data_IF_197481777008
#
_entry.id   IF_197481777008
#
_cell.length_a   1.000
_cell.length_b   1.000
_cell.length_c   1.000
_cell.angle_alpha   90.00
_cell.angle_beta   90.00
_cell.angle_gamma   90.00
#
_symmetry.space_group_name_H-M   'P 1'
#
loop_
_entity.id
_entity.type
_entity.pdbx_description
1 polymer ?
#
# COMPACT_ATOMS: atom_id res chain seq x y z
N UNK A 1 19.78 3.58 -15.95
CA UNK A 1 19.56 2.08 -15.24
C UNK A 1 20.97 1.02 -15.69
N UNK A 2 20.87 1.10 -14.38
CA UNK A 2 21.92 0.11 -14.48
C UNK A 2 21.77 -1.42 -15.21
N UNK A 3 20.67 -2.08 -15.25
CA UNK A 3 19.63 -2.94 -15.57
C UNK A 3 18.50 -2.86 -16.21
N UNK A 4 18.08 -3.02 -17.41
CA UNK A 4 16.99 -3.31 -17.87
C UNK A 4 16.48 -3.52 -17.51
N UNK A 5 14.38 -2.88 -17.55
CA UNK A 5 13.84 -2.85 -16.12
C UNK A 5 12.94 -4.78 -16.44
N UNK A 6 13.10 -4.79 -17.81
CA UNK A 6 12.36 -6.29 -17.88
C UNK A 6 13.78 -7.27 -18.30
N UNK A 7 14.57 -7.14 -17.50
CA UNK A 7 16.36 -7.82 -18.14
C UNK A 7 15.73 -9.75 -16.93
N UNK A 8 15.32 -9.59 -15.79
CA UNK A 8 15.53 -10.22 -15.03
C UNK A 8 17.28 -10.77 -14.94
N UNK A 9 17.70 -9.82 -14.80
CA UNK A 9 19.87 -10.13 -14.40
C UNK A 9 19.92 -10.65 -13.48
N UNK A 10 20.70 -11.37 -12.70
CA UNK A 10 21.15 -11.65 -11.94
C UNK A 10 22.55 -11.39 -11.64
N UNK A 11 22.92 -10.39 -11.42
CA UNK A 11 24.31 -9.74 -10.74
C UNK A 11 24.17 -9.47 -8.99
N UNK A 12 24.98 -9.50 -8.79
CA UNK A 12 25.89 -8.91 -7.32
C UNK A 12 25.09 -9.66 -6.26
N UNK A 13 25.02 -11.19 -6.60
CA UNK A 13 23.75 -11.54 -5.31
C UNK A 13 22.27 -11.05 -5.15
N UNK A 14 21.61 -10.75 -6.38
CA UNK A 14 20.57 -9.60 -6.80
C UNK A 14 19.90 -10.00 -7.87
N UNK A 15 18.09 -10.09 -7.91
CA UNK A 15 17.49 -10.12 -9.27
C UNK A 15 17.30 -8.59 -9.80
N UNK A 16 17.64 -8.09 -10.73
CA UNK A 16 17.41 -7.05 -11.42
C UNK A 16 16.08 -7.17 -12.23
N UNK A 17 15.07 -6.57 -12.16
CA UNK A 17 13.41 -6.23 -12.90
C UNK A 17 12.56 -5.33 -12.13
N UNK A 18 11.84 -5.49 -13.18
CA UNK A 18 10.62 -4.41 -12.94
C UNK A 18 9.60 -6.00 -11.95
N UNK A 19 9.14 -5.05 -10.96
CA UNK A 19 7.86 -6.16 -10.05
C UNK A 19 9.07 -7.67 -9.24
N UNK A 20 10.66 -7.33 -9.49
CA UNK A 20 10.96 -8.17 -8.50
C UNK A 20 10.71 -8.16 -7.37
N UNK A 21 11.33 -7.04 -6.37
CA UNK A 21 10.71 -6.57 -4.80
C UNK A 21 9.16 -6.41 -4.83
N UNK A 22 8.25 -5.80 -5.29
CA UNK A 22 6.68 -5.41 -5.90
C UNK A 22 6.40 -6.16 -7.00
N UNK A 23 5.71 -6.99 -6.72
CA UNK A 23 5.79 -8.19 -5.55
C UNK A 23 6.10 -9.48 -6.07
N UNK A 24 6.36 -9.90 -7.39
CA UNK A 24 6.72 -11.01 -7.57
C UNK A 24 7.16 -12.06 -6.83
N UNK A 25 8.31 -11.87 -5.80
CA UNK A 25 8.43 -12.58 -5.31
C UNK A 25 7.33 -13.31 -3.91
N UNK A 26 6.20 -12.12 -3.88
CA UNK A 26 5.31 -13.02 -2.60
C UNK A 26 4.80 -14.07 -3.42
N UNK A 27 4.26 -13.32 -4.77
CA UNK A 27 3.65 -14.75 -5.84
C UNK A 27 4.53 -15.60 -6.02
N UNK A 28 5.58 -15.76 -6.07
CA UNK A 28 6.55 -16.81 -6.35
C UNK A 28 6.27 -17.85 -4.60
N UNK A 29 6.21 -16.98 -3.67
CA UNK A 29 6.69 -17.10 -2.20
C UNK A 29 5.29 -18.42 -1.94
N UNK A 30 3.85 -17.40 -2.27
CA UNK A 30 2.48 -18.07 -2.46
C UNK A 30 2.62 -20.00 -3.29
N UNK A 31 3.09 -19.55 -4.39
CA UNK A 31 3.23 -20.59 -5.38
C UNK A 31 4.05 -21.99 -5.10
N UNK A 32 5.19 -21.62 -4.70
CA UNK A 32 6.00 -22.56 -3.67
C UNK A 32 5.46 -23.18 -2.43
N UNK A 33 5.16 -22.26 -1.79
CA UNK A 33 4.67 -22.98 -0.28
C UNK A 33 3.41 -23.89 -0.35
N UNK A 34 2.53 -23.21 -1.61
CA UNK A 34 1.44 -24.24 -2.04
C UNK A 34 2.05 -25.95 -2.35
N UNK A 35 2.66 -25.36 -3.38
CA UNK A 35 3.36 -26.39 -4.38
C UNK A 35 4.59 -27.72 -2.99
N UNK A 36 4.92 -27.03 -2.19
CA UNK A 36 5.52 -27.76 -0.72
C UNK A 36 4.48 -28.78 0.15
N UNK A 37 3.62 -27.73 0.44
CA UNK A 37 2.20 -28.18 1.12
C UNK A 37 1.67 -29.59 0.13
N UNK A 38 1.16 -29.26 -0.55
CA UNK A 38 1.13 -30.11 -1.94
C UNK A 38 2.05 -31.86 -1.52
N UNK A 39 3.17 -31.51 -1.87
CA UNK A 39 3.71 -32.32 -1.86
C UNK A 39 4.11 -33.27 -0.82
N UNK A 40 3.74 -32.56 0.89
CA UNK A 40 3.65 -33.30 2.17
C UNK A 40 2.31 -33.97 1.63
N UNK A 41 1.61 -33.77 0.93
CA UNK A 41 -0.01 -34.68 1.54
C UNK A 41 -1.08 -33.59 1.90
N UNK A 42 -0.40 -32.22 2.40
CA UNK A 42 -1.61 -31.47 2.91
C UNK A 42 -2.95 -31.53 2.13
N UNK A 43 -4.20 -31.30 2.51
CA UNK A 43 -5.25 -30.71 2.14
C UNK A 43 -5.85 -29.85 3.05
N UNK A 44 -5.82 -28.77 2.46
CA UNK A 44 -6.76 -27.32 3.05
C UNK A 44 -8.09 -27.89 3.50
N UNK A 45 -8.29 -27.46 4.69
CA UNK A 45 -9.47 -27.64 5.29
C UNK A 45 -10.94 -26.43 4.14
N UNK A 46 -10.29 -25.85 3.78
CA UNK A 46 -10.74 -24.77 3.18
C UNK A 46 -10.57 -24.58 2.01
N UNK A 47 -11.21 -23.91 0.75
CA UNK A 47 -10.66 -23.32 -0.65
C UNK A 47 -9.56 -22.67 -0.37
N UNK A 48 -8.58 -22.11 -1.06
CA UNK A 48 -7.41 -21.38 -1.57
C UNK A 48 -7.66 -20.85 -3.11
N UNK A 49 -7.77 -19.81 -2.72
CA UNK A 49 -7.64 -18.70 -4.18
C UNK A 49 -6.49 -18.17 -4.27
N UNK A 50 -5.71 -18.29 -5.13
CA UNK A 50 -4.31 -17.40 -5.69
C UNK A 50 -5.24 -16.45 -6.81
N UNK A 51 -5.38 -15.32 -6.14
CA UNK A 51 -5.47 -13.92 -7.20
C UNK A 51 -4.69 -12.99 -7.16
N UNK A 52 -4.51 -12.36 -8.27
CA UNK A 52 -3.46 -11.95 -9.11
C UNK A 52 -4.10 -10.92 -9.91
N UNK A 53 -3.83 -9.79 -10.08
CA UNK A 53 -4.25 -8.41 -11.00
C UNK A 53 -2.74 -7.45 -11.50
N UNK A 54 -2.86 -7.03 -12.91
CA UNK A 54 -1.89 -6.29 -13.69
C UNK A 54 -1.82 -4.61 -13.34
N UNK A 55 -2.74 -4.15 -12.24
CA UNK A 55 -3.14 -2.76 -12.61
C UNK A 55 -3.16 -2.31 -11.05
N UNK A 56 -2.51 -2.96 -9.98
CA UNK A 56 -2.68 -2.23 -8.74
C UNK A 56 -1.72 -0.97 -9.15
N UNK A 57 -0.37 -0.81 -9.22
CA UNK A 57 0.28 0.72 -9.06
C UNK A 57 -0.73 1.66 -9.65
N UNK A 58 -1.35 1.77 -10.49
CA UNK A 58 -2.18 2.57 -11.04
C UNK A 58 -3.73 3.13 -10.65
N UNK A 59 -4.05 2.08 -9.53
CA UNK A 59 -5.45 1.63 -9.07
C UNK A 59 -6.34 1.85 -9.75
N UNK A 60 -5.88 0.41 -10.76
CA UNK A 60 -6.81 -0.06 -12.18
C UNK A 60 -7.85 -0.59 -11.35
N UNK A 61 -8.87 -1.26 -12.75
CA UNK A 61 -9.59 -2.07 -12.03
C UNK A 61 -9.47 -3.96 -11.44
N UNK A 62 -8.61 -4.29 -11.38
CA UNK A 62 -8.11 -5.58 -11.18
C UNK A 62 -8.43 -6.00 -10.12
N UNK A 63 -8.52 -5.43 -8.73
CA UNK A 63 -8.93 -6.01 -7.52
C UNK A 63 -10.69 -5.59 -7.37
N UNK A 64 -10.92 -4.77 -8.19
CA UNK A 64 -12.82 -4.91 -8.02
C UNK A 64 -13.59 -5.86 -8.72
N UNK A 65 -12.67 -5.95 -9.96
CA UNK A 65 -12.99 -7.06 -10.40
C UNK A 65 -12.94 -8.68 -10.08
N UNK A 66 -12.04 -8.74 -9.33
CA UNK A 66 -11.79 -10.16 -8.32
C UNK A 66 -12.88 -10.26 -7.38
N UNK A 67 -12.58 -8.89 -6.82
CA UNK A 67 -14.12 -8.47 -5.75
C UNK A 67 -15.67 -9.47 -6.23
N UNK A 68 -16.03 -8.61 -7.51
CA UNK A 68 -16.85 -8.91 -8.16
C UNK A 68 -17.14 -10.87 -8.50
N UNK A 69 -16.12 -11.20 -9.16
CA UNK A 69 -16.24 -12.28 -9.27
C UNK A 69 -16.23 -13.50 -8.24
N UNK A 70 -15.66 -13.02 -7.03
CA UNK A 70 -15.79 -13.64 -5.92
C UNK A 70 -16.68 -14.09 -5.40
N UNK A 71 -17.79 -12.49 -5.25
CA UNK A 71 -19.06 -12.41 -5.20
C UNK A 71 -20.06 -13.18 -6.29
N UNK A 72 -19.66 -12.90 -7.21
CA UNK A 72 -20.87 -13.95 -8.60
C UNK A 72 -20.56 -15.22 -8.07
N UNK A 73 -19.32 -15.50 -7.49
CA UNK A 73 -19.86 -17.40 -7.20
C UNK A 73 -19.78 -17.38 -5.71
N UNK A 74 -20.34 -16.44 -5.24
CA UNK A 74 -20.96 -16.92 -3.53
C UNK A 74 -19.97 -17.04 -2.43
N UNK A 75 -18.50 -16.86 -3.22
CA UNK A 75 -17.43 -17.15 -1.92
C UNK A 75 -17.50 -16.01 -1.12
N UNK A 76 -17.43 -16.38 0.17
CA UNK A 76 -17.39 -15.34 1.38
C UNK A 76 -15.80 -15.87 2.04
N UNK A 77 -15.06 -15.25 2.03
CA UNK A 77 -13.45 -15.19 2.07
C UNK A 77 -13.51 -15.35 3.93
N UNK A 78 -12.83 -16.02 4.20
CA UNK A 78 -12.25 -16.21 6.07
C UNK A 78 -11.06 -15.21 6.76
N UNK A 79 -10.17 -15.49 5.20
CA UNK A 79 -9.01 -14.75 5.21
C UNK A 79 -8.68 -14.37 4.01
N UNK A 80 -7.80 -13.09 3.87
CA UNK A 80 -7.34 -12.13 2.80
C UNK A 80 -5.85 -12.27 3.41
N UNK A 81 -4.48 -12.53 2.78
CA UNK A 81 -3.32 -12.31 2.75
C UNK A 81 -3.09 -11.83 1.39
N UNK A 82 -2.69 -10.54 1.41
CA UNK A 82 -2.10 -9.18 0.41
C UNK A 82 -0.50 -8.99 0.75
N UNK A 83 -0.38 -8.30 -0.34
CA UNK A 83 1.22 -7.63 -0.10
C UNK A 83 1.25 -6.96 1.03
N UNK A 84 2.64 -6.53 1.47
CA UNK A 84 3.18 -6.15 2.50
C UNK A 84 3.89 -6.62 3.67
N UNK A 85 3.78 -5.78 4.61
CA UNK A 85 4.81 -6.21 5.69
C UNK A 85 6.20 -6.19 5.37
N UNK A 86 7.34 -6.31 5.99
CA UNK A 86 8.59 -6.44 5.65
C UNK A 86 9.73 -7.06 7.29
N UNK A 87 10.70 -7.47 7.04
CA UNK A 87 11.46 -7.92 7.82
C UNK A 87 12.13 -6.11 8.30
N UNK A 88 11.99 -5.60 9.32
CA UNK A 88 12.69 -4.24 9.35
C UNK A 88 13.60 -4.45 10.34
N UNK A 89 15.05 -3.98 10.32
CA UNK A 89 15.50 -3.25 11.22
C UNK A 89 15.43 -2.04 12.02
N UNK A 90 15.68 -1.67 13.54
CA UNK A 90 15.04 -1.18 13.96
C UNK A 90 13.53 -0.16 13.46
N UNK A 91 12.68 -0.74 13.86
CA UNK A 91 11.17 -0.55 13.38
C UNK A 91 10.90 1.07 13.66
N UNK A 92 11.23 0.90 15.03
CA UNK A 92 10.82 2.65 15.94
C UNK A 92 12.56 2.63 16.69
N UNK A 93 12.66 3.99 16.44
CA UNK A 93 14.00 4.80 16.42
C UNK A 93 14.23 4.38 18.00
N UNK A 94 15.38 3.60 18.26
CA UNK A 94 16.16 2.92 19.65
C UNK A 94 15.95 1.65 20.18
N UNK A 95 14.61 0.90 19.52
CA UNK A 95 14.38 -0.10 19.52
C UNK A 95 15.45 -1.29 18.28
N UNK A 96 17.03 -2.11 18.80
CA UNK A 96 17.37 -2.21 18.01
C UNK A 96 16.94 -4.32 17.86
N UNK A 97 17.32 -4.73 16.51
CA UNK A 97 16.68 -6.19 15.96
C UNK A 97 16.05 -5.84 14.57
N UNK A 98 16.09 -7.32 14.54
CA UNK A 98 14.89 -7.34 13.32
C UNK A 98 13.39 -7.88 13.63
N UNK A 99 12.52 -7.15 13.08
CA UNK A 99 10.67 -7.45 13.93
C UNK A 99 10.39 -7.37 12.08
N UNK A 100 9.70 -8.48 12.00
CA UNK A 100 8.40 -9.41 11.16
C UNK A 100 7.39 -8.08 11.13
N UNK A 101 7.44 -7.41 10.70
CA UNK A 101 6.13 -6.28 10.66
C UNK A 101 5.08 -7.01 9.75
N UNK A 102 3.87 -7.34 10.20
CA UNK A 102 2.78 -7.87 9.42
C UNK A 102 1.80 -6.81 9.46
N UNK A 103 1.19 -6.04 8.32
CA UNK A 103 -0.04 -5.30 8.64
C UNK A 103 -1.34 -6.23 8.39
N UNK A 104 -2.10 -5.44 9.51
CA UNK A 104 -2.98 -6.05 9.84
C UNK A 104 -4.80 -4.97 9.48
N UNK A 105 -4.10 -4.05 9.04
CA UNK A 105 -5.15 -2.88 8.62
C UNK A 105 -4.62 -2.03 7.59
N UNK A 106 -5.63 -1.38 6.61
CA UNK A 106 -5.19 -0.35 5.38
C UNK A 106 -6.20 0.91 5.86
N UNK A 107 -5.46 2.00 5.67
CA UNK A 107 -5.72 3.46 5.87
C UNK A 107 -6.37 3.53 4.64
N UNK A 108 -7.71 4.29 4.32
CA UNK A 108 -8.29 5.01 3.76
C UNK A 108 -7.74 5.89 2.53
N UNK A 109 -7.44 6.11 1.71
CA UNK A 109 -6.80 6.88 0.82
C UNK A 109 -8.34 7.60 0.08
N UNK A 110 -8.27 9.06 -0.49
CA UNK A 110 -9.03 9.54 -1.31
C UNK A 110 -8.39 10.92 -1.77
N UNK A 111 -8.24 10.92 -3.18
CA UNK A 111 -8.14 12.48 -4.26
C UNK A 111 -9.34 13.46 -3.50
N UNK A 112 -8.61 14.40 -3.27
CA UNK A 112 -9.74 15.47 -3.53
C UNK A 112 -9.05 16.88 -4.55
N UNK A 113 -10.14 16.83 -5.20
CA UNK A 113 -9.83 18.17 -6.37
C UNK A 113 -10.92 19.39 -5.93
N UNK A 114 -10.27 20.34 -5.64
CA UNK A 114 -10.16 21.58 -5.69
C UNK A 114 -10.21 22.83 -6.12
N UNK A 115 -11.37 23.56 -6.56
CA UNK A 115 -11.41 24.36 -7.99
C UNK A 115 -12.02 25.34 -7.38
N UNK A 116 -11.24 26.40 -7.83
CA UNK A 116 -11.73 27.89 -7.45
C UNK A 116 -11.91 28.67 -8.65
N UNK A 117 -12.76 29.14 -9.27
CA UNK A 117 -13.29 29.89 -9.98
C UNK A 117 -13.52 31.25 -10.33
N UNK A 118 -13.32 32.52 -11.11
CA UNK A 118 -14.10 33.81 -11.19
C UNK A 118 -14.01 33.81 -12.47
N UNK A 119 -14.72 34.72 -12.40
CA UNK A 119 -15.67 35.70 -14.06
C UNK A 119 -14.07 36.13 -15.39
N UNK A 120 -13.28 35.96 -14.43
CA UNK A 120 -11.77 36.41 -15.37
C UNK A 120 -12.09 38.00 -14.90
N UNK A 121 -11.19 38.63 -16.09
CA UNK A 121 -10.82 39.89 -15.83
C UNK A 121 -9.71 40.47 -16.55
N UNK A 122 -9.56 41.84 -17.26
CA UNK A 122 -8.73 42.68 -17.76
C UNK A 122 -7.70 42.81 -17.06
N UNK A 123 -6.05 41.94 -18.03
CA UNK A 123 -5.16 42.11 -16.73
C UNK A 123 -4.72 43.75 -17.02
N UNK A 124 -4.87 44.51 -17.57
CA UNK A 124 -4.85 46.35 -17.12
C UNK A 124 -5.49 46.88 -15.60
N UNK A 125 -6.32 45.60 -15.51
CA UNK A 125 -7.58 46.39 -14.12
C UNK A 125 -7.59 44.58 -13.24
N UNK A 126 -6.35 44.73 -12.70
CA UNK A 126 -6.37 43.42 -11.96
C UNK A 126 -7.00 43.57 -10.27
N UNK A 127 -7.87 42.42 -10.22
CA UNK A 127 -8.47 42.52 -9.38
C UNK A 127 -8.15 41.58 -8.13
N UNK A 128 -8.10 41.26 -6.73
CA UNK A 128 -7.69 40.99 -5.65
C UNK A 128 -8.62 39.44 -5.42
N UNK A 129 -8.21 38.44 -5.02
CA UNK A 129 -8.39 37.36 -4.95
C UNK A 129 -9.03 36.49 -5.78
N UNK A 130 -8.04 36.45 -6.81
CA UNK A 130 -7.47 35.78 -7.77
C UNK A 130 -8.35 33.74 -7.79
N UNK A 131 -8.20 33.05 -8.38
CA UNK A 131 -8.57 31.61 -8.56
C UNK A 131 -6.73 31.41 -7.74
N UNK A 132 -6.10 31.42 -8.19
CA UNK A 132 -4.72 31.08 -7.43
C UNK A 132 -4.57 31.60 -6.44
N UNK A 133 -4.89 32.61 -5.76
CA UNK A 133 -4.65 33.33 -4.61
C UNK A 133 -5.38 32.56 -3.61
N UNK A 134 -6.79 32.54 -3.55
CA UNK A 134 -7.62 31.78 -3.36
C UNK A 134 -6.85 30.03 -2.72
N UNK A 135 -7.01 29.56 -3.83
CA UNK A 135 -5.94 28.13 -3.81
C UNK A 135 -4.40 28.20 -2.90
N UNK A 136 -3.95 29.13 -3.01
CA UNK A 136 -2.85 29.10 -2.58
C UNK A 136 -3.27 29.65 -0.90
N UNK A 137 -3.82 30.13 -0.61
CA UNK A 137 -4.29 30.72 0.70
C UNK A 137 -4.80 29.43 1.05
N UNK A 138 -5.55 28.64 0.94
CA UNK A 138 -6.24 27.53 1.59
C UNK A 138 -5.44 25.77 1.65
N UNK A 139 -4.17 25.82 0.64
CA UNK A 139 -3.37 25.14 0.90
C UNK A 139 -2.55 25.41 1.83
N UNK A 140 -2.30 26.57 1.95
CA UNK A 140 -1.20 26.57 3.17
C UNK A 140 -2.02 26.51 4.47
N UNK A 141 -3.31 26.78 3.97
CA UNK A 141 -4.32 26.74 5.38
C UNK A 141 -4.17 25.39 6.23
N UNK A 142 -4.39 24.26 4.70
CA UNK A 142 -4.30 22.92 4.80
C UNK A 142 -3.62 22.62 5.52
N UNK A 143 -1.97 22.94 5.39
CA UNK A 143 -0.54 22.80 5.77
C UNK A 143 -0.41 22.94 7.41
N UNK A 144 -1.19 24.04 7.44
CA UNK A 144 -1.08 24.63 9.12
C UNK A 144 -1.71 24.08 9.75
N UNK A 145 -2.90 23.50 9.45
CA UNK A 145 -3.74 23.47 9.99
C UNK A 145 -4.06 21.71 9.31
N UNK A 146 -3.53 20.82 9.89
CA UNK A 146 -4.04 19.44 8.84
C UNK A 146 -5.39 19.04 9.54
N UNK A 147 -6.34 18.64 8.42
CA UNK A 147 -7.71 18.29 8.59
C UNK A 147 -7.82 17.08 9.52
N UNK A 148 -6.38 16.24 9.32
CA UNK A 148 -6.78 14.54 9.83
C UNK A 148 -6.72 14.89 11.14
N UNK A 149 -7.41 13.73 11.93
CA UNK A 149 -7.59 13.49 13.01
C UNK A 149 -6.46 12.22 13.48
N UNK A 150 -5.71 12.64 14.17
CA UNK A 150 -4.67 11.73 15.13
C UNK A 150 -5.40 10.65 16.36
N UNK A 151 -5.64 9.74 15.98
CA UNK A 151 -6.07 8.60 16.40
C UNK A 151 -5.64 7.41 16.84
N UNK A 152 -5.19 7.13 18.32
CA UNK A 152 -4.51 5.66 18.27
C UNK A 152 -5.60 4.44 18.45
N UNK A 153 -5.19 3.90 16.99
CA UNK A 153 -5.76 2.73 16.77
C UNK A 153 -5.64 1.39 18.02
N UNK A 154 -6.39 0.76 18.09
CA UNK A 154 -6.24 -0.83 19.36
C UNK A 154 -4.74 -1.23 18.25
N UNK A 155 -4.86 -1.78 17.05
CA UNK A 155 -3.50 -2.36 16.41
C UNK A 155 -2.08 -1.86 16.36
N UNK A 156 -2.42 -0.20 16.37
CA UNK A 156 -1.10 0.12 16.43
C UNK A 156 -0.63 0.17 18.17
N UNK A 157 -1.37 0.79 18.41
CA UNK A 157 -1.15 0.68 19.93
C UNK A 157 -0.54 -0.91 20.87
N UNK A 158 -1.22 -2.08 20.24
CA UNK A 158 -0.55 -3.30 20.52
C UNK A 158 0.54 -3.93 19.73
N UNK A 159 1.14 -2.88 18.79
CA UNK A 159 2.54 -2.95 17.97
C UNK A 159 3.09 -2.38 19.18
N UNK A 160 2.86 -1.01 19.67
CA UNK A 160 3.93 -0.48 20.30
C UNK A 160 4.28 -1.25 21.97
N UNK A 161 3.19 -1.70 22.36
CA UNK A 161 3.21 -2.76 23.51
C UNK A 161 3.97 -3.66 23.25
N UNK A 162 3.88 -4.40 21.83
CA UNK A 162 4.93 -5.50 21.81
C UNK A 162 6.48 -5.45 21.14
N UNK A 163 6.32 -4.27 21.38
CA UNK A 163 7.94 -3.78 20.71
C UNK A 163 8.35 -3.27 21.58
N UNK A 164 7.95 -2.82 22.96
CA UNK A 164 8.28 -2.15 24.57
C UNK A 164 9.36 -2.72 25.19
N UNK A 165 9.21 -4.33 25.43
CA UNK A 165 10.23 -4.61 25.93
C UNK A 165 11.59 -4.69 25.33
N UNK A 166 11.91 -4.37 24.35
CA UNK A 166 12.67 -4.42 22.93
C UNK A 166 13.46 -2.97 22.53
N UNK A 167 12.53 -1.83 24.05
CA UNK A 167 13.27 -0.30 23.97
C UNK A 167 14.14 -0.19 24.96
N UNK A 168 15.34 0.04 24.58
CA UNK A 168 16.41 0.44 25.84
C UNK A 168 16.16 1.78 26.51
#
# INVERSE_FOLDING_TARGET
>A
LIHAPFSGDIADGKVWGRGTADTKCTVMAFLEAVEELLAEGFVPPTDVYLASSCTEEWAGDGAPKLVKELQRRGIRLFLLCDEGGAIITEPVGGIPGNFAMVGVFEKGKADVKFTAKSNGGHASAPSKGTPIARLSAFVTEVEKHSPFRKKMLPEVSAMFTSLAPYAS
#
